data_IF_874444336024
#
_entry.id   IF_874444336024
#
_cell.length_a   1.000
_cell.length_b   1.000
_cell.length_c   1.000
_cell.angle_alpha   90.00
_cell.angle_beta   90.00
_cell.angle_gamma   90.00
#
_symmetry.space_group_name_H-M   'P 1'
#
loop_
_entity.id
_entity.type
_entity.pdbx_description
1 polymer ?
#
# COMPACT_ATOMS: atom_id res chain seq x y z
N UNK A 1 17.41 6.54 -3.10
CA UNK A 1 16.67 4.95 -2.83
C UNK A 1 17.23 3.57 -3.87
N UNK A 2 17.03 2.59 -3.68
CA UNK A 2 17.51 1.42 -3.69
C UNK A 2 16.14 -0.07 -3.83
N UNK A 3 14.88 -0.01 -4.68
CA UNK A 3 14.26 -1.06 -5.12
C UNK A 3 14.72 -2.19 -4.76
N UNK A 4 14.54 -3.03 -3.82
CA UNK A 4 15.07 -4.38 -3.94
C UNK A 4 13.76 -5.24 -3.96
N UNK A 5 14.56 -7.00 -4.79
CA UNK A 5 13.42 -8.36 -4.50
C UNK A 5 13.72 -8.76 -3.16
N UNK A 6 12.85 -8.70 -2.39
CA UNK A 6 12.88 -9.55 -0.89
C UNK A 6 11.56 -10.38 -1.24
N UNK A 7 11.09 -11.44 -2.05
CA UNK A 7 10.16 -12.09 -1.95
C UNK A 7 8.44 -11.62 -2.28
N UNK A 8 8.77 -10.23 -2.71
CA UNK A 8 7.69 -9.67 -3.59
C UNK A 8 7.44 -9.40 -4.91
N UNK A 9 6.61 -9.17 -5.24
CA UNK A 9 6.33 -9.61 -6.65
C UNK A 9 5.06 -8.17 -6.58
N UNK A 10 4.90 -7.99 -8.05
CA UNK A 10 4.17 -6.70 -8.48
C UNK A 10 2.62 -7.81 -9.16
N UNK A 11 1.21 -6.34 -8.73
CA UNK A 11 -0.18 -7.12 -8.70
C UNK A 11 -0.32 -8.00 -8.05
N UNK A 12 -1.51 -9.03 -7.89
CA UNK A 12 -2.34 -9.54 -7.36
C UNK A 12 -1.44 -10.81 -6.85
N UNK A 13 -1.59 -11.13 -5.30
CA UNK A 13 -0.39 -12.38 -5.68
C UNK A 13 -1.45 -13.37 -5.53
N UNK A 14 -1.40 -14.71 -6.17
CA UNK A 14 -2.06 -15.88 -6.54
C UNK A 14 -1.84 -16.76 -4.87
N UNK A 15 -0.85 -16.96 -4.31
CA UNK A 15 -0.31 -17.35 -2.50
C UNK A 15 -0.16 -15.87 -1.66
N UNK A 16 -0.33 -16.67 -0.86
CA UNK A 16 0.48 -15.24 0.19
C UNK A 16 1.94 -15.20 0.69
N UNK A 17 2.16 -13.82 0.11
CA UNK A 17 3.59 -13.39 0.07
C UNK A 17 4.46 -14.02 1.17
N UNK A 18 5.82 -13.87 1.35
CA UNK A 18 6.76 -14.30 2.00
C UNK A 18 7.66 -13.39 2.54
N UNK A 19 7.99 -12.61 2.90
CA UNK A 19 9.10 -11.62 2.92
C UNK A 19 10.51 -12.24 3.42
N UNK A 20 12.12 -12.34 2.51
CA UNK A 20 12.55 -12.54 3.60
C UNK A 20 13.53 -11.16 3.99
N UNK A 21 13.34 -11.52 5.14
CA UNK A 21 13.51 -10.69 6.28
C UNK A 21 15.30 -10.46 6.80
N UNK A 22 15.66 -11.72 6.58
CA UNK A 22 17.20 -12.03 6.75
C UNK A 22 17.62 -11.00 5.65
N UNK A 23 17.44 -10.91 4.20
CA UNK A 23 17.84 -9.89 3.31
C UNK A 23 17.79 -9.30 3.45
N UNK A 24 16.59 -8.10 3.55
CA UNK A 24 15.93 -6.82 4.75
C UNK A 24 17.12 -6.51 5.08
N UNK A 25 17.28 -7.14 5.97
CA UNK A 25 18.21 -6.71 7.45
C UNK A 25 19.96 -6.43 6.81
N UNK A 26 19.78 -7.97 5.97
CA UNK A 26 21.70 -7.51 5.23
C UNK A 26 21.71 -6.74 4.14
N UNK A 27 21.19 -6.44 3.11
CA UNK A 27 20.62 -5.38 2.60
C UNK A 27 20.86 -3.99 3.50
N UNK A 28 19.92 -3.60 4.42
CA UNK A 28 20.15 -2.41 5.26
C UNK A 28 21.82 -2.33 5.52
N UNK A 29 22.24 -3.23 6.28
CA UNK A 29 23.60 -3.10 6.89
C UNK A 29 24.10 -2.84 5.97
N UNK A 30 24.43 -3.53 4.54
CA UNK A 30 25.35 -3.38 3.33
C UNK A 30 25.27 -2.06 2.68
N UNK A 31 24.08 -1.18 2.89
CA UNK A 31 23.75 -0.60 2.02
C UNK A 31 23.33 1.26 2.60
N UNK A 32 24.24 2.24 2.62
CA UNK A 32 24.30 3.57 3.25
C UNK A 32 22.62 4.20 2.69
N UNK A 33 22.24 3.93 1.28
CA UNK A 33 21.26 4.46 1.12
C UNK A 33 19.35 3.68 1.72
N UNK A 34 18.47 4.45 1.23
CA UNK A 34 17.07 4.44 1.89
C UNK A 34 16.75 2.97 0.79
N UNK A 35 16.10 1.86 1.11
CA UNK A 35 15.39 0.66 0.73
C UNK A 35 14.19 0.83 0.16
N UNK A 36 13.03 0.50 -1.31
CA UNK A 36 12.05 0.67 -1.23
C UNK A 36 11.66 -0.78 -1.59
N UNK A 37 10.31 -0.85 -0.88
CA UNK A 37 9.39 -2.39 -1.26
C UNK A 37 8.57 -2.25 -2.61
N UNK A 38 8.56 -2.85 -3.40
CA UNK A 38 7.59 -2.34 -4.57
C UNK A 38 6.24 -3.78 -4.19
N UNK A 39 5.61 -3.71 -5.07
CA UNK A 39 4.34 -4.83 -4.96
C UNK A 39 3.44 -4.96 -3.52
N UNK A 40 3.79 -3.69 -2.65
CA UNK A 40 3.08 -4.28 -1.43
C UNK A 40 1.66 -4.06 -1.13
N UNK A 41 0.99 -4.27 -2.37
CA UNK A 41 -0.49 -4.43 -2.07
C UNK A 41 -0.68 -5.82 -1.71
N UNK A 42 -1.50 -6.26 -0.88
CA UNK A 42 -1.92 -7.44 0.07
C UNK A 42 -0.88 -8.89 0.50
N UNK A 43 0.55 -8.00 0.91
CA UNK A 43 1.18 -8.04 1.77
C UNK A 43 0.75 -8.26 3.51
N UNK A 44 0.55 -9.18 4.19
CA UNK A 44 0.55 -9.32 5.39
C UNK A 44 0.47 -8.12 5.93
N UNK A 45 -0.04 -7.25 7.19
CA UNK A 45 -0.11 -6.11 7.88
C UNK A 45 1.05 -6.15 8.78
N UNK A 46 1.66 -7.53 9.02
CA UNK A 46 2.65 -7.71 10.36
C UNK A 46 3.85 -7.92 9.46
N UNK A 47 3.81 -8.87 8.13
CA UNK A 47 5.31 -8.06 7.38
C UNK A 47 5.47 -7.29 6.83
N UNK A 48 4.48 -6.13 6.87
CA UNK A 48 4.93 -4.43 6.31
C UNK A 48 5.22 -4.22 7.27
N UNK A 49 4.76 -4.34 8.50
CA UNK A 49 5.08 -3.59 9.88
C UNK A 49 7.20 -4.19 10.05
N UNK A 50 6.91 -5.41 10.07
CA UNK A 50 8.55 -5.89 10.33
C UNK A 50 9.71 -5.78 9.52
N UNK A 51 8.95 -5.07 8.00
CA UNK A 51 10.17 -4.52 7.37
C UNK A 51 10.23 -3.06 7.46
N UNK A 52 9.47 -2.60 7.63
CA UNK A 52 9.84 -1.00 8.49
C UNK A 52 10.84 -0.67 9.71
N UNK A 53 10.70 -1.93 10.37
CA UNK A 53 11.31 -2.23 11.71
C UNK A 53 12.80 -2.79 11.00
N UNK A 54 12.84 -3.36 10.05
CA UNK A 54 14.46 -3.47 9.26
C UNK A 54 14.96 -2.14 8.55
N UNK A 55 14.27 -1.94 8.19
CA UNK A 55 14.98 -0.35 7.42
C UNK A 55 14.35 -0.10 6.29
N UNK A 56 13.26 -0.91 5.64
CA UNK A 56 12.59 -0.24 4.73
C UNK A 56 11.95 1.23 4.62
N UNK A 57 12.49 1.78 4.09
CA UNK A 57 11.89 3.10 3.95
C UNK A 57 10.85 3.89 3.41
N UNK A 58 10.43 3.07 1.74
CA UNK A 58 9.26 3.02 0.92
C UNK A 58 8.62 2.20 0.86
N UNK A 59 7.08 2.28 0.48
CA UNK A 59 6.55 1.18 0.18
C UNK A 59 5.55 1.71 -0.80
N UNK A 60 5.67 0.88 -2.03
CA UNK A 60 5.12 0.61 -3.23
C UNK A 60 3.57 0.56 -3.24
N UNK A 61 2.47 0.78 -3.01
CA UNK A 61 1.20 0.01 -2.98
C UNK A 61 0.03 0.83 -4.20
N UNK A 62 -0.34 -0.21 -4.83
CA UNK A 62 -1.18 0.57 -6.60
C UNK A 62 -2.10 -0.35 -6.12
N UNK A 63 -2.36 -1.76 -6.34
CA UNK A 63 -3.43 -2.60 -6.26
C UNK A 63 -4.69 -2.47 -5.38
N UNK A 64 -3.90 -2.56 -4.68
CA UNK A 64 -5.35 -2.00 -3.46
C UNK A 64 -5.50 -0.54 -3.32
N UNK A 65 -5.11 0.13 -3.52
CA UNK A 65 -5.74 1.82 -3.70
C UNK A 65 -6.62 1.71 -5.35
N UNK A 66 -5.89 0.96 -5.85
CA UNK A 66 -7.02 1.14 -6.97
C UNK A 66 -8.63 0.35 -6.57
N UNK A 67 -8.06 -0.68 -6.29
CA UNK A 67 -9.51 -1.44 -5.30
C UNK A 67 -10.44 -0.57 -4.63
N UNK A 68 -9.43 -0.02 -3.77
CA UNK A 68 -10.72 0.94 -2.70
C UNK A 68 -11.35 2.29 -3.64
N UNK A 69 -10.37 3.21 -4.24
CA UNK A 69 -11.46 3.34 -5.59
C UNK A 69 -12.28 3.00 -6.29
N UNK A 70 -11.87 1.66 -6.74
CA UNK A 70 -13.50 1.02 -7.52
C UNK A 70 -14.45 0.90 -6.72
N UNK A 71 -14.46 0.15 -5.39
CA UNK A 71 -15.37 -0.04 -4.15
C UNK A 71 -16.14 1.19 -4.07
N UNK A 72 -15.38 2.86 -4.09
CA UNK A 72 -16.15 3.59 -3.95
C UNK A 72 -16.85 4.16 -5.06
N UNK A 73 -16.32 4.29 -6.44
CA UNK A 73 -17.42 4.25 -7.28
C UNK A 73 -18.28 3.05 -7.76
N UNK A 74 -18.41 1.96 -7.10
CA UNK A 74 -19.34 1.05 -6.75
C UNK A 74 -20.30 1.32 -5.76
N UNK A 75 -20.15 1.87 -4.94
CA UNK A 75 -20.63 2.28 -3.73
C UNK A 75 -21.76 3.39 -4.03
N UNK A 76 -21.45 4.24 -4.74
CA UNK A 76 -21.76 5.47 -4.81
C UNK A 76 -22.45 5.91 -5.91
N UNK A 77 -21.89 5.04 -7.07
CA UNK A 77 -22.43 5.45 -8.39
C UNK A 77 -23.78 4.61 -8.95
N UNK A 78 -24.46 5.57 -9.36
CA UNK A 78 -25.98 5.43 -9.22
C UNK A 78 -26.27 5.47 -10.70
N UNK A 79 -25.92 4.12 -11.76
CA UNK A 79 -26.15 3.15 -12.92
C UNK A 79 -27.34 3.89 -13.98
N UNK A 80 -28.96 4.22 -12.81
CA UNK A 80 -30.07 4.90 -13.13
C UNK A 80 -30.44 6.36 -13.13
N UNK A 81 -28.68 7.20 -12.77
CA UNK A 81 -28.20 8.49 -12.56
C UNK A 81 -28.33 8.71 -14.31
N UNK A 82 -30.07 9.75 -15.00
CA UNK A 82 -29.04 9.95 -16.11
C UNK A 82 -28.56 11.66 -17.00
N UNK A 83 -28.68 11.98 -15.34
CA UNK A 83 -27.93 13.63 -15.32
C UNK A 83 -26.31 13.11 -14.58
N UNK A 84 -25.82 12.14 -14.38
CA UNK A 84 -24.32 11.81 -14.02
C UNK A 84 -23.86 12.81 -13.27
N UNK A 85 -23.78 13.42 -11.91
CA UNK A 85 -23.19 14.05 -11.40
C UNK A 85 -21.67 13.74 -11.30
N UNK A 86 -20.71 13.47 -11.96
CA UNK A 86 -19.00 12.99 -12.01
C UNK A 86 -18.35 13.92 -10.77
N UNK A 87 -18.94 15.34 -10.41
CA UNK A 87 -18.04 15.53 -9.38
C UNK A 87 -18.60 15.08 -8.25
N UNK A 88 -19.92 15.32 -7.42
CA UNK A 88 -20.39 14.42 -6.74
C UNK A 88 -19.98 12.96 -6.17
N UNK A 89 -19.98 12.32 -7.69
CA UNK A 89 -19.05 10.74 -7.42
C UNK A 89 -18.05 10.72 -7.30
N UNK A 90 -17.13 11.73 -7.69
CA UNK A 90 -15.39 11.99 -7.54
C UNK A 90 -15.04 12.40 -6.09
N UNK A 91 -16.02 13.35 -5.23
CA UNK A 91 -16.07 14.06 -4.05
C UNK A 91 -16.45 13.15 -2.95
N UNK A 92 -17.30 12.13 -3.32
CA UNK A 92 -18.44 10.97 -2.48
C UNK A 92 -17.31 9.49 -2.20
N UNK A 93 -16.27 9.34 -3.63
CA UNK A 93 -15.38 8.09 -4.01
C UNK A 93 -14.28 8.38 -3.26
N UNK A 94 -13.79 9.79 -3.44
CA UNK A 94 -12.67 10.33 -2.70
C UNK A 94 -12.04 9.94 -0.99
N UNK A 95 -13.50 9.61 -0.36
CA UNK A 95 -13.53 9.22 0.93
C UNK A 95 -12.85 7.68 1.35
N UNK A 96 -13.29 6.81 0.10
CA UNK A 96 -12.62 5.62 0.32
C UNK A 96 -11.20 5.49 0.15
N UNK A 97 -10.78 6.41 -0.81
CA UNK A 97 -9.04 6.21 -0.77
C UNK A 97 -8.24 7.38 0.06
N UNK A 98 -8.88 7.95 0.69
CA UNK A 98 -8.55 8.53 1.99
C UNK A 98 -8.52 7.63 3.05
N UNK A 99 -9.61 7.08 3.05
CA UNK A 99 -9.91 6.09 4.04
C UNK A 99 -8.55 5.03 4.19
N UNK A 100 -8.63 4.45 2.90
CA UNK A 100 -7.30 3.55 2.56
C UNK A 100 -5.96 3.73 2.43
N UNK A 101 -5.50 5.40 2.13
CA UNK A 101 -4.48 5.99 2.48
C UNK A 101 -4.22 6.28 4.19
N UNK A 102 -4.81 6.54 4.80
CA UNK A 102 -4.96 6.97 6.36
C UNK A 102 -4.38 5.22 7.18
N UNK A 103 -4.97 4.53 7.15
CA UNK A 103 -5.03 3.16 6.89
C UNK A 103 -3.14 2.59 6.57
N UNK A 104 -2.88 2.43 5.72
CA UNK A 104 -1.63 2.35 5.17
C UNK A 104 -0.84 3.20 5.68
N UNK A 105 -0.68 4.42 5.99
CA UNK A 105 0.07 5.52 6.95
C UNK A 105 0.21 4.73 8.41
N UNK A 106 -0.83 4.31 9.09
CA UNK A 106 -1.52 3.87 10.37
C UNK A 106 -0.50 2.75 10.83
N UNK A 107 -0.58 1.82 9.09
CA UNK A 107 0.34 0.77 9.67
C UNK A 107 1.83 0.71 9.50
N UNK A 108 2.17 1.27 8.28
CA UNK A 108 3.11 1.81 8.05
C UNK A 108 4.03 2.55 9.22
N UNK A 109 3.80 3.01 10.21
CA UNK A 109 4.20 3.77 11.83
C UNK A 109 4.54 2.82 12.70
N UNK A 110 4.77 1.31 12.84
CA UNK A 110 4.84 0.60 13.77
C UNK A 110 5.42 1.13 15.23
N UNK A 111 6.23 2.50 14.67
CA UNK A 111 7.02 3.12 15.58
C UNK A 111 6.51 4.28 16.25
N UNK A 112 5.26 5.08 15.98
CA UNK A 112 4.45 5.56 16.29
C UNK A 112 5.15 6.77 16.27
N UNK A 113 5.38 6.90 15.08
CA UNK A 113 6.34 8.61 14.92
C UNK A 113 5.35 9.56 14.33
N UNK A 114 5.26 10.88 15.20
CA UNK A 114 4.49 11.96 15.25
C UNK A 114 5.10 13.22 14.19
N UNK A 115 4.12 13.57 13.10
CA UNK A 115 4.32 13.96 11.80
C UNK A 115 3.29 15.69 12.36
#
# INVERSE_FOLDING_TARGET
SLAVAVGNAHGAYVQTPNLDFDRIASLRSALPIPLVLHGCSDIPPEQLQESVRLGMSKFNIATEYFRACYHGVVQHGDPAEKNGDMFRLMMETSENAIDFVRGKMRLLNPNKFTF
#
